data_IF_208333902885
#
_entry.id   IF_208333902885
#
_cell.length_a   1.000
_cell.length_b   1.000
_cell.length_c   1.000
_cell.angle_alpha   90.00
_cell.angle_beta   90.00
_cell.angle_gamma   90.00
#
_symmetry.space_group_name_H-M   'P 1'
#
loop_
_entity.id
_entity.type
_entity.pdbx_description
1 polymer ?
#
# COMPACT_ATOMS: atom_id res chain seq x y z
N UNK A 1 -31.57 22.77 29.55
CA UNK A 1 -32.00 21.38 28.92
C UNK A 1 -31.93 21.58 27.28
N UNK A 2 -30.44 20.87 26.70
CA UNK A 2 -30.72 20.64 25.35
C UNK A 2 -31.16 19.58 24.29
N UNK A 3 -31.83 19.93 23.53
CA UNK A 3 -32.26 19.28 22.80
C UNK A 3 -31.96 17.63 22.40
N UNK A 4 -32.97 16.81 22.44
CA UNK A 4 -32.23 15.40 22.29
C UNK A 4 -31.97 15.36 21.01
N UNK A 5 -32.36 15.97 19.59
CA UNK A 5 -31.66 15.70 18.42
C UNK A 5 -30.57 15.94 18.01
N UNK A 6 -29.41 16.73 19.27
CA UNK A 6 -28.07 17.15 19.43
C UNK A 6 -27.57 15.65 19.94
N UNK A 7 -28.04 15.32 21.42
CA UNK A 7 -27.85 13.96 21.78
C UNK A 7 -27.46 12.96 20.44
N UNK A 8 -28.71 12.52 19.81
CA UNK A 8 -28.30 11.26 18.74
C UNK A 8 -27.40 11.66 18.23
N UNK A 9 -27.49 13.02 17.38
CA UNK A 9 -26.51 13.09 16.01
C UNK A 9 -25.03 13.17 16.22
N UNK A 10 -24.68 13.81 17.65
CA UNK A 10 -23.48 13.58 17.90
C UNK A 10 -23.37 12.13 18.91
N UNK A 11 -23.62 11.31 18.87
CA UNK A 11 -23.08 10.00 19.03
C UNK A 11 -23.05 8.88 17.38
N UNK A 12 -23.79 9.56 16.41
CA UNK A 12 -23.28 9.10 15.31
C UNK A 12 -22.25 9.81 14.86
N UNK A 13 -21.86 10.92 14.73
CA UNK A 13 -21.17 11.08 14.38
C UNK A 13 -19.55 11.48 15.57
N UNK A 14 -19.77 11.12 16.51
CA UNK A 14 -19.01 10.56 17.09
C UNK A 14 -18.10 8.99 16.93
N UNK A 15 -18.95 7.73 16.92
CA UNK A 15 -19.20 6.75 16.60
C UNK A 15 -18.49 6.36 15.33
N UNK A 16 -18.84 7.12 14.29
CA UNK A 16 -18.29 7.16 13.03
C UNK A 16 -16.59 7.78 12.98
N UNK A 17 -16.65 9.02 13.47
CA UNK A 17 -15.26 9.45 14.10
C UNK A 17 -13.96 8.43 14.71
N UNK A 18 -14.97 7.60 15.60
CA UNK A 18 -14.22 6.47 16.31
C UNK A 18 -14.49 5.28 15.11
N UNK A 19 -14.41 4.95 14.24
CA UNK A 19 -14.61 4.09 13.03
C UNK A 19 -13.89 4.09 12.34
N UNK A 20 -13.53 5.76 12.04
CA UNK A 20 -12.93 6.17 11.10
C UNK A 20 -11.35 6.12 11.68
N UNK A 21 -11.44 6.45 12.95
CA UNK A 21 -9.99 6.36 13.82
C UNK A 21 -9.47 4.71 14.00
N UNK A 22 -10.59 3.80 14.11
CA UNK A 22 -10.22 2.51 14.40
C UNK A 22 -9.54 1.76 12.68
N UNK A 23 -10.23 2.68 12.14
CA UNK A 23 -9.95 1.90 10.27
C UNK A 23 -8.55 2.93 9.76
N UNK A 24 -8.28 3.82 10.64
CA UNK A 24 -6.51 4.24 10.58
C UNK A 24 -5.85 2.97 11.37
N UNK A 25 -5.56 1.92 10.63
CA UNK A 25 -4.00 1.24 11.34
C UNK A 25 -3.09 2.09 11.17
N UNK A 26 -2.53 2.86 12.13
CA UNK A 26 -1.01 3.46 12.47
C UNK A 26 -0.22 2.54 11.35
N UNK A 27 -0.01 2.86 10.34
CA UNK A 27 1.68 2.75 9.57
C UNK A 27 2.57 2.51 10.68
N UNK A 28 2.46 1.40 11.52
CA UNK A 28 3.82 1.25 12.05
C UNK A 28 4.84 1.61 11.13
N UNK A 29 5.71 2.22 11.01
CA UNK A 29 7.24 2.34 10.52
C UNK A 29 7.72 1.13 10.77
N UNK A 30 8.39 0.19 9.99
CA UNK A 30 8.85 -1.11 10.46
C UNK A 30 10.24 -0.34 10.85
N UNK A 31 10.67 -1.49 11.74
CA UNK A 31 12.18 -0.72 11.93
C UNK A 31 13.61 -0.55 11.15
N UNK A 32 14.41 -0.15 11.25
CA UNK A 32 15.47 0.29 10.30
C UNK A 32 15.99 -0.25 8.90
N UNK A 33 15.27 -1.72 9.40
CA UNK A 33 15.63 -3.36 8.46
C UNK A 33 14.20 -3.97 8.17
N UNK A 34 13.74 -4.12 7.31
CA UNK A 34 12.42 -4.72 6.47
C UNK A 34 12.20 -6.04 7.38
N UNK A 35 13.03 -7.11 8.30
CA UNK A 35 13.12 -8.31 8.98
C UNK A 35 12.91 -6.91 10.74
N UNK A 36 13.41 -6.06 10.73
CA UNK A 36 13.28 -5.79 12.44
C UNK A 36 11.54 -5.13 12.82
N UNK A 37 10.56 -5.62 13.49
CA UNK A 37 9.35 -6.09 13.28
C UNK A 37 8.97 -5.23 14.61
N UNK A 38 8.23 -4.04 14.23
CA UNK A 38 7.96 -3.43 15.78
C UNK A 38 5.97 -3.78 16.11
N UNK A 39 6.24 -3.30 17.39
CA UNK A 39 4.36 -3.26 17.71
C UNK A 39 3.84 -2.68 16.42
N UNK A 40 2.55 -2.89 16.35
CA UNK A 40 1.28 -2.40 15.04
C UNK A 40 2.10 -2.80 13.77
N UNK A 41 2.86 -3.55 13.35
CA UNK A 41 3.40 -3.65 12.25
C UNK A 41 2.51 -4.69 11.23
N UNK A 42 2.32 -4.36 9.90
CA UNK A 42 2.43 -5.68 9.23
C UNK A 42 3.34 -6.62 9.19
N UNK A 43 3.05 -8.10 9.51
CA UNK A 43 3.92 -9.41 8.71
C UNK A 43 2.85 -10.05 7.59
N UNK A 44 3.72 -10.65 6.51
CA UNK A 44 3.06 -11.27 5.26
C UNK A 44 3.45 -12.43 5.50
N UNK A 45 2.63 -13.14 4.72
CA UNK A 45 3.42 -14.72 4.72
C UNK A 45 4.23 -14.84 3.63
N UNK A 46 4.90 -16.17 4.24
CA UNK A 46 6.01 -16.01 3.31
C UNK A 46 7.48 -15.22 3.56
N UNK A 47 7.46 -14.12 4.27
CA UNK A 47 8.25 -13.98 5.10
C UNK A 47 9.06 -14.16 6.17
N UNK A 48 10.44 -15.05 6.26
CA UNK A 48 11.64 -15.41 6.16
C UNK A 48 12.90 -14.38 7.66
N UNK A 49 12.92 -14.83 8.34
CA UNK A 49 14.09 -14.41 9.25
C UNK A 49 13.69 -13.00 10.00
N UNK A 50 12.20 -13.03 10.34
CA UNK A 50 11.33 -12.15 10.99
C UNK A 50 12.34 -11.69 12.40
N UNK A 51 12.78 -10.70 12.79
CA UNK A 51 12.84 -10.61 14.38
C UNK A 51 11.46 -9.32 15.25
N UNK A 52 11.36 -10.59 16.16
CA UNK A 52 10.28 -10.07 16.98
C UNK A 52 10.47 -9.52 18.56
N UNK A 53 12.01 -9.24 18.81
CA UNK A 53 12.63 -8.93 19.82
C UNK A 53 11.46 -7.86 20.65
N UNK A 54 11.02 -6.65 19.35
CA UNK A 54 10.43 -5.48 20.02
C UNK A 54 8.91 -5.90 20.29
N UNK A 55 8.75 -7.13 20.27
CA UNK A 55 7.41 -7.26 20.74
C UNK A 55 7.40 -8.02 22.26
N UNK A 56 8.52 -8.08 22.66
CA UNK A 56 8.69 -8.90 24.09
C UNK A 56 8.18 -7.57 25.14
N UNK A 57 8.05 -8.36 26.21
CA UNK A 57 7.93 -7.31 27.05
C UNK A 57 8.82 -6.35 27.53
N UNK A 58 9.40 -5.55 27.58
CA UNK A 58 10.08 -4.60 27.64
C UNK A 58 10.88 -4.76 29.39
N UNK A 59 9.86 -5.08 30.66
CA UNK A 59 10.59 -5.33 31.41
C UNK A 59 11.83 -6.54 31.94
N UNK A 60 11.05 -7.36 31.47
CA UNK A 60 11.61 -9.22 31.82
C UNK A 60 12.39 -9.21 30.21
N UNK A 61 11.75 -9.09 29.22
CA UNK A 61 12.58 -9.43 27.90
C UNK A 61 12.75 -10.63 27.52
N UNK A 62 11.36 -11.57 28.05
CA UNK A 62 11.37 -12.73 28.14
C UNK A 62 10.79 -13.07 26.48
N UNK A 63 11.50 -14.04 25.51
CA UNK A 63 11.42 -14.25 24.08
C UNK A 63 10.18 -14.10 23.89
N UNK A 64 9.13 -14.25 22.81
CA UNK A 64 7.92 -14.24 22.00
C UNK A 64 7.78 -15.68 22.00
N UNK A 65 6.96 -16.89 22.70
CA UNK A 65 6.50 -17.91 22.31
C UNK A 65 5.65 -18.42 21.22
N UNK A 66 4.49 -17.49 21.17
CA UNK A 66 3.38 -17.76 20.42
C UNK A 66 2.91 -16.33 19.78
N UNK A 67 2.21 -16.38 18.52
CA UNK A 67 1.17 -15.17 18.36
C UNK A 67 0.29 -15.76 18.48
N UNK A 68 -0.45 -15.21 19.06
CA UNK A 68 -2.08 -15.16 19.65
C UNK A 68 -3.12 -14.76 18.78
N UNK A 69 -4.02 -15.21 18.21
CA UNK A 69 -5.25 -14.75 17.77
C UNK A 69 -6.45 -14.68 18.66
N UNK A 70 -7.07 -13.67 19.15
CA UNK A 70 -8.26 -13.77 19.89
C UNK A 70 -9.54 -13.50 19.22
N UNK A 71 -10.67 -13.64 20.05
CA UNK A 71 -11.73 -13.53 19.52
C UNK A 71 -12.37 -11.70 19.52
N UNK A 72 -12.81 -11.53 18.61
CA UNK A 72 -12.98 -10.10 18.57
C UNK A 72 -12.00 -9.15 18.41
N UNK A 73 -10.58 -9.66 18.27
CA UNK A 73 -8.96 -9.36 18.85
C UNK A 73 -8.58 -9.13 20.19
N UNK A 74 -9.34 -9.27 21.05
CA UNK A 74 -9.44 -8.59 22.66
C UNK A 74 -9.04 -10.24 23.42
N UNK A 75 -7.89 -9.86 23.69
CA UNK A 75 -7.23 -10.45 24.28
C UNK A 75 -7.73 -10.88 26.29
N UNK A 76 -8.41 -10.59 26.59
CA UNK A 76 -9.81 -11.11 27.28
C UNK A 76 -10.31 -11.75 26.92
N UNK A 77 -10.59 -12.21 25.94
CA UNK A 77 -11.65 -12.99 25.25
C UNK A 77 -10.82 -14.63 25.26
N UNK A 78 -11.59 -15.56 24.51
CA UNK A 78 -11.09 -17.01 24.11
C UNK A 78 -9.83 -16.52 22.85
N UNK A 79 -8.47 -17.62 22.81
CA UNK A 79 -8.39 -17.50 21.90
C UNK A 79 -8.49 -18.59 21.02
N UNK A 80 -8.18 -18.02 19.57
CA UNK A 80 -9.13 -18.94 18.53
C UNK A 80 -7.92 -19.34 17.51
N UNK A 81 -6.75 -18.61 17.37
CA UNK A 81 -5.53 -19.38 16.79
C UNK A 81 -3.96 -19.02 17.57
N UNK A 82 -3.17 -19.99 17.45
CA UNK A 82 -1.83 -19.72 18.11
C UNK A 82 -0.75 -20.59 17.10
N UNK A 83 0.09 -19.58 16.79
CA UNK A 83 1.12 -20.17 16.23
C UNK A 83 2.39 -19.95 16.68
N UNK A 84 3.12 -20.63 17.19
CA UNK A 84 4.39 -21.23 17.94
C UNK A 84 5.71 -20.39 17.27
N UNK A 85 6.19 -19.68 17.89
CA UNK A 85 7.28 -19.01 17.86
C UNK A 85 8.62 -19.57 18.62
N UNK A 86 9.75 -20.51 17.72
CA UNK A 86 10.44 -21.24 18.35
C UNK A 86 11.41 -20.51 18.34
N UNK A 87 11.52 -19.43 17.47
CA UNK A 87 13.18 -18.60 17.81
C UNK A 87 12.45 -17.14 17.26
N UNK A 88 12.73 -16.12 18.50
CA UNK A 88 11.67 -14.62 18.07
C UNK A 88 12.50 -14.20 17.52
N UNK A 89 13.71 -14.36 16.89
CA UNK A 89 15.14 -13.16 16.60
C UNK A 89 15.13 -14.03 14.90
N UNK A 90 14.64 -15.01 14.37
CA UNK A 90 14.35 -15.84 13.30
C UNK A 90 13.38 -16.54 12.79
N UNK A 91 12.09 -15.67 12.99
CA UNK A 91 11.23 -16.36 12.97
C UNK A 91 10.09 -15.84 11.21
N UNK A 92 10.05 -17.16 10.95
CA UNK A 92 8.97 -17.52 9.78
C UNK A 92 7.47 -17.63 10.15
N UNK A 93 7.06 -17.07 9.15
CA UNK A 93 5.45 -17.04 8.90
C UNK A 93 5.10 -18.16 7.67
N UNK A 94 4.90 -19.43 8.59
CA UNK A 94 4.43 -20.57 7.93
C UNK A 94 2.60 -20.05 7.52
N UNK A 95 2.26 -20.36 6.15
CA UNK A 95 0.92 -20.29 6.03
C UNK A 95 0.08 -21.85 6.29
N UNK A 96 0.71 -22.87 6.43
CA UNK A 96 -0.23 -24.07 7.31
C UNK A 96 -0.58 -23.56 8.75
N UNK A 97 -0.08 -22.87 8.94
CA UNK A 97 -0.23 -22.25 10.68
C UNK A 97 -1.47 -21.42 10.82
N UNK A 98 -1.77 -20.96 9.72
CA UNK A 98 -2.75 -19.76 9.34
C UNK A 98 -3.91 -19.99 9.00
N UNK A 99 -4.34 -21.31 8.10
CA UNK A 99 -5.33 -22.07 7.43
C UNK A 99 -6.50 -20.48 7.31
N UNK A 100 -5.93 -19.21 6.61
CA UNK A 100 -6.71 -18.05 5.77
C UNK A 100 -7.22 -17.34 7.08
N UNK A 101 -6.71 -17.97 8.20
CA UNK A 101 -7.16 -16.61 9.74
C UNK A 101 -6.38 -15.14 9.57
N UNK A 102 -5.85 -14.90 8.67
CA UNK A 102 -5.32 -13.62 8.83
C UNK A 102 -5.86 -12.01 9.61
N UNK A 103 -4.47 -11.66 10.06
CA UNK A 103 -5.59 -10.24 10.83
C UNK A 103 -5.04 -10.13 12.05
N UNK A 104 -5.69 -9.35 13.39
CA UNK A 104 -4.31 -9.01 14.59
C UNK A 104 -3.94 -10.24 15.47
N UNK A 105 -2.52 -10.44 15.16
CA UNK A 105 -1.75 -11.23 15.95
C UNK A 105 -1.45 -10.83 17.38
N UNK A 106 -1.16 -11.07 18.32
CA UNK A 106 -0.68 -10.63 20.18
C UNK A 106 0.38 -11.62 20.23
N UNK A 107 2.02 -10.97 20.42
CA UNK A 107 2.90 -11.83 20.98
C UNK A 107 2.44 -12.12 22.71
N UNK A 108 3.22 -13.32 22.98
CA UNK A 108 2.43 -14.56 24.05
C UNK A 108 3.84 -14.80 24.62
N UNK A 109 4.21 -14.74 26.00
CA UNK A 109 4.67 -15.40 26.78
C UNK A 109 4.39 -15.98 27.78
N UNK A 110 4.63 -17.08 28.24
CA UNK A 110 3.66 -17.98 29.66
C UNK A 110 3.73 -17.09 30.57
N UNK A 111 5.14 -16.90 31.04
CA UNK A 111 5.41 -15.78 31.83
C UNK A 111 5.00 -14.15 31.87
N UNK A 112 4.72 -13.79 31.06
CA UNK A 112 4.35 -12.27 30.97
C UNK A 112 2.89 -11.97 30.37
N UNK A 113 2.06 -12.96 30.06
CA UNK A 113 0.86 -12.98 29.13
C UNK A 113 1.59 -12.48 27.62
N UNK A 114 0.45 -11.71 27.56
CA UNK A 114 0.15 -10.79 26.08
C UNK A 114 1.09 -9.46 26.01
N UNK A 115 1.53 -9.26 25.10
CA UNK A 115 2.06 -8.37 24.60
C UNK A 115 2.16 -6.90 23.82
N UNK A 116 2.36 -6.99 22.82
CA UNK A 116 2.83 -6.18 22.12
C UNK A 116 1.80 -7.07 20.33
N UNK A 117 1.40 -6.33 20.01
CA UNK A 117 0.52 -6.97 18.69
C UNK A 117 0.75 -6.41 17.42
N UNK A 118 0.62 -7.82 16.34
CA UNK A 118 1.21 -7.09 14.91
C UNK A 118 -0.06 -7.35 13.92
N UNK A 119 -0.30 -7.15 12.53
CA UNK A 119 -1.16 -7.39 11.91
C UNK A 119 -0.44 -8.59 10.50
N UNK A 120 -1.12 -9.97 10.79
CA UNK A 120 -0.63 -10.78 9.55
C UNK A 120 -1.64 -10.83 8.66
N UNK A 121 -0.68 -10.89 7.14
CA UNK A 121 -1.52 -10.42 5.96
C UNK A 121 -0.91 -11.26 5.06
N UNK A 122 -1.82 -11.33 3.95
CA UNK A 122 -1.47 -11.98 2.65
C UNK A 122 -0.91 -11.03 1.84
N UNK A 123 0.44 -11.32 0.80
CA UNK A 123 0.62 -10.26 -0.17
C UNK A 123 -0.31 -10.79 -1.20
N UNK A 124 -1.18 -9.71 -1.72
CA UNK A 124 -2.31 -9.64 -2.93
C UNK A 124 -1.84 -8.91 -3.82
N UNK A 125 -1.76 -9.23 -5.30
CA UNK A 125 -1.32 -8.97 -6.75
C UNK A 125 -2.37 -8.68 -7.57
N UNK A 126 -3.01 -7.47 -7.81
CA UNK A 126 -4.00 -7.42 -9.15
C UNK A 126 -3.42 -6.72 -10.01
N UNK A 127 -3.60 -6.98 -11.26
CA UNK A 127 -3.17 -6.08 -12.51
C UNK A 127 -4.79 -5.98 -12.91
N UNK A 128 -4.58 -4.97 -13.79
CA UNK A 128 -5.62 -4.61 -15.01
C UNK A 128 -4.83 -3.95 -16.36
N UNK A 129 -5.66 -4.06 -17.42
CA UNK A 129 -5.15 -3.29 -18.68
C UNK A 129 -6.26 -2.50 -18.60
N UNK A 130 -6.06 -0.82 -18.89
CA UNK A 130 -6.49 0.09 -19.12
C UNK A 130 -6.12 1.20 -19.95
N UNK A 131 -7.49 1.77 -20.64
CA UNK A 131 -6.60 3.18 -21.24
C UNK A 131 -5.55 3.63 -20.33
N UNK A 132 -4.47 4.49 -21.53
CA UNK A 132 -3.72 5.69 -20.86
C UNK A 132 -4.05 6.77 -20.85
N UNK A 133 -3.26 7.20 -19.13
CA UNK A 133 -4.02 8.66 -19.16
C UNK A 133 -4.45 10.06 -20.14
N UNK A 134 -5.16 10.18 -20.02
CA UNK A 134 -6.21 10.26 -18.42
C UNK A 134 -7.08 9.56 -18.26
N UNK A 135 -7.28 8.41 -19.32
CA UNK A 135 -8.74 7.25 -19.90
C UNK A 135 -8.58 5.94 -18.75
N UNK A 136 -7.92 6.10 -17.30
CA UNK A 136 -7.52 5.03 -16.49
C UNK A 136 -8.71 4.68 -16.49
N UNK A 137 -9.41 4.57 -16.30
CA UNK A 137 -10.83 4.31 -15.58
C UNK A 137 -11.65 3.25 -16.93
N UNK A 138 -11.30 3.14 -18.18
CA UNK A 138 -11.68 2.23 -18.64
C UNK A 138 -10.66 0.96 -19.21
N UNK A 139 -11.24 0.09 -18.56
CA UNK A 139 -10.53 -1.21 -18.52
C UNK A 139 -10.55 -1.97 -20.00
N UNK A 140 -10.01 -2.32 -20.63
CA UNK A 140 -9.59 -3.37 -22.07
C UNK A 140 -9.32 -4.72 -21.72
N UNK A 141 -10.12 -5.28 -20.87
CA UNK A 141 -9.98 -6.91 -20.81
C UNK A 141 -11.27 -7.10 -21.65
N UNK A 142 -11.17 -8.47 -22.72
CA UNK A 142 -11.89 -8.87 -23.36
C UNK A 142 -12.07 -8.04 -24.48
N UNK A 143 -11.87 -6.80 -24.53
CA UNK A 143 -12.22 -5.47 -25.80
C UNK A 143 -11.08 -6.10 -26.95
N UNK A 144 -11.92 -5.72 -28.15
CA UNK A 144 -10.72 -5.07 -29.28
C UNK A 144 -10.57 -4.71 -29.71
N UNK A 145 -9.09 -3.91 -29.57
CA UNK A 145 -8.63 -2.35 -29.30
C UNK A 145 -7.63 -1.89 -30.87
N UNK A 146 -7.72 -0.37 -31.15
CA UNK A 146 -7.02 -0.20 -32.55
C UNK A 146 -5.80 -0.12 -32.01
N UNK A 147 -4.89 -0.65 -33.22
CA UNK A 147 -3.40 0.07 -32.87
C UNK A 147 -3.15 0.99 -32.90
N UNK A 148 -3.64 1.88 -32.96
CA UNK A 148 -3.12 3.34 -32.27
C UNK A 148 -3.38 3.90 -30.93
N UNK A 149 -4.18 2.83 -30.33
CA UNK A 149 -4.86 2.69 -28.58
C UNK A 149 -3.78 2.75 -27.80
N UNK A 150 -3.12 3.53 -26.93
CA UNK A 150 -2.36 3.70 -26.11
C UNK A 150 -2.85 3.08 -24.54
N UNK A 151 -2.23 2.04 -23.84
CA UNK A 151 -2.52 1.33 -23.06
C UNK A 151 -1.43 1.97 -21.79
N UNK A 152 -2.16 1.76 -20.34
CA UNK A 152 -1.21 1.26 -19.16
C UNK A 152 -1.87 0.33 -18.80
N UNK A 153 -0.99 -0.31 -17.29
CA UNK A 153 -1.27 -1.59 -16.31
C UNK A 153 -1.15 -0.95 -15.25
N UNK A 154 -2.63 -1.22 -14.93
CA UNK A 154 -2.87 -0.53 -13.72
C UNK A 154 -2.39 -1.70 -12.50
N UNK A 155 -1.71 -1.40 -11.39
CA UNK A 155 -1.51 -2.42 -10.80
C UNK A 155 -1.66 -2.60 -9.25
N UNK A 156 -2.36 -3.27 -8.48
CA UNK A 156 -2.65 -2.70 -6.90
C UNK A 156 -2.05 -3.60 -6.34
N UNK A 157 -1.65 -3.82 -4.78
CA UNK A 157 -1.38 -4.31 -3.99
C UNK A 157 -1.28 -3.61 -3.04
N UNK A 158 -2.80 -3.77 -2.45
CA UNK A 158 -3.53 -2.46 -1.25
C UNK A 158 -2.32 -2.84 0.12
N UNK A 159 -1.63 -4.05 0.44
CA UNK A 159 -1.35 -4.41 1.84
C UNK A 159 0.24 -4.51 1.52
N UNK A 160 0.84 -4.74 0.82
CA UNK A 160 1.98 -4.71 0.12
C UNK A 160 2.59 -3.23 0.26
N UNK A 161 1.78 -2.69 -0.93
CA UNK A 161 2.17 -1.03 -1.45
C UNK A 161 1.62 -0.48 -0.26
N UNK A 162 1.38 -0.57 1.03
CA UNK A 162 1.18 0.04 2.14
C UNK A 162 2.01 0.19 3.29
N UNK A 163 2.63 -1.04 3.15
CA UNK A 163 3.11 -1.78 4.63
C UNK A 163 4.10 -2.15 4.55
N UNK A 164 4.47 -2.80 3.48
CA UNK A 164 5.78 -3.66 3.26
C UNK A 164 6.97 -2.49 3.00
N UNK A 165 7.11 -1.62 3.75
CA UNK A 165 8.42 -0.89 4.01
C UNK A 165 9.08 -0.85 5.13
N UNK A 166 10.35 -0.24 5.02
CA UNK A 166 11.48 0.28 6.30
C UNK A 166 11.93 1.61 5.75
N UNK A 167 11.74 2.27 6.97
CA UNK A 167 12.39 3.63 6.81
C UNK A 167 11.98 4.46 5.43
N UNK A 168 10.59 4.36 4.94
CA UNK A 168 10.35 4.90 3.42
C UNK A 168 10.76 4.43 2.30
N UNK A 169 11.32 3.03 2.36
CA UNK A 169 11.79 2.47 1.43
C UNK A 169 10.63 0.84 0.94
N UNK A 170 10.31 1.09 -0.19
CA UNK A 170 9.59 -0.28 -0.48
C UNK A 170 10.43 -0.94 -1.12
N UNK A 171 10.92 -2.16 -0.87
CA UNK A 171 12.07 -3.03 -1.34
C UNK A 171 11.19 -3.86 -2.11
N UNK A 172 9.70 -4.66 -2.07
CA UNK A 172 8.83 -5.21 -3.11
C UNK A 172 9.06 -4.63 -4.43
N UNK A 173 9.10 -6.01 -5.33
CA UNK A 173 9.05 -5.36 -7.09
C UNK A 173 8.35 -6.55 -7.98
N UNK A 174 7.62 -6.45 -9.03
CA UNK A 174 7.47 -7.10 -9.53
C UNK A 174 8.09 -7.40 -11.20
N UNK A 175 7.72 -8.36 -11.69
CA UNK A 175 7.84 -8.45 -13.03
C UNK A 175 6.47 -8.29 -14.32
N UNK A 176 6.00 -7.63 -14.85
CA UNK A 176 4.75 -7.52 -15.86
C UNK A 176 5.58 -8.80 -17.11
N UNK A 177 4.68 -9.75 -16.95
CA UNK A 177 5.24 -10.59 -18.32
C UNK A 177 3.96 -11.14 -19.09
N UNK A 178 4.26 -9.90 -20.67
CA UNK A 178 3.61 -10.15 -21.68
C UNK A 178 3.48 -11.48 -22.38
N UNK A 179 2.25 -12.30 -22.64
CA UNK A 179 2.46 -13.55 -23.41
C UNK A 179 1.94 -12.72 -24.81
N UNK A 180 2.46 -13.29 -26.10
CA UNK A 180 2.14 -12.76 -27.10
C UNK A 180 1.26 -13.52 -27.85
N UNK A 181 0.47 -13.46 -29.42
CA UNK A 181 -0.28 -14.75 -29.45
C UNK A 181 0.43 -15.80 -30.16
N UNK A 182 1.58 -15.92 -30.30
CA UNK A 182 2.49 -17.16 -30.71
C UNK A 182 2.93 -17.86 -29.18
N UNK A 183 3.02 -17.54 -28.22
CA UNK A 183 3.19 -17.73 -26.64
C UNK A 183 4.11 -17.42 -26.07
N UNK A 184 5.33 -16.43 -26.99
CA UNK A 184 6.29 -15.90 -26.45
C UNK A 184 5.90 -14.94 -25.05
N UNK A 185 7.44 -15.27 -24.31
CA UNK A 185 6.83 -14.75 -22.67
C UNK A 185 7.79 -13.05 -22.89
N UNK A 186 7.56 -11.77 -22.91
CA UNK A 186 8.86 -10.86 -22.42
C UNK A 186 7.80 -9.93 -21.69
N UNK A 187 9.19 -9.22 -20.34
CA UNK A 187 8.92 -8.17 -20.16
C UNK A 187 9.51 -6.88 -20.97
N UNK A 188 9.20 -6.65 -22.18
CA UNK A 188 9.67 -5.74 -22.62
C UNK A 188 8.55 -5.61 -23.04
N UNK A 189 7.86 -4.47 -23.58
CA UNK A 189 6.30 -4.43 -23.70
C UNK A 189 6.63 -3.09 -24.35
N UNK A 190 6.36 -3.15 -25.92
CA UNK A 190 5.96 -2.02 -26.91
C UNK A 190 7.55 -0.62 -26.45
N UNK A 191 8.41 -1.90 -26.49
CA UNK A 191 10.07 -1.25 -26.19
C UNK A 191 10.39 -0.88 -25.07
N UNK A 192 9.13 -1.13 -23.90
CA UNK A 192 9.82 -0.58 -22.65
C UNK A 192 10.20 -1.72 -22.02
N UNK A 193 10.77 -1.55 -20.86
CA UNK A 193 11.31 -2.47 -20.06
C UNK A 193 10.14 -2.89 -18.56
N UNK A 194 9.30 -3.44 -18.09
CA UNK A 194 8.35 -3.72 -17.13
C UNK A 194 8.90 -4.25 -15.87
N UNK A 195 10.32 -5.02 -16.21
CA UNK A 195 11.07 -5.64 -15.12
C UNK A 195 11.32 -4.51 -14.28
N UNK A 196 10.87 -5.41 -12.93
CA UNK A 196 11.41 -4.63 -11.51
C UNK A 196 10.79 -3.21 -11.14
N UNK A 197 9.15 -3.57 -11.71
CA UNK A 197 8.42 -2.15 -10.90
C UNK A 197 8.31 -2.62 -9.32
N UNK A 198 8.87 -1.05 -8.89
CA UNK A 198 8.60 -1.28 -7.56
C UNK A 198 7.20 -1.37 -7.21
N UNK A 199 7.01 -1.71 -6.40
CA UNK A 199 5.34 -1.98 -5.28
C UNK A 199 5.34 -0.31 -4.27
N UNK A 200 5.31 0.73 -4.78
CA UNK A 200 5.73 1.68 -3.53
C UNK A 200 4.26 2.30 -3.10
N UNK A 201 3.08 1.73 -3.98
CA UNK A 201 1.51 2.11 -3.72
C UNK A 201 0.83 0.94 -3.34
N UNK A 202 -0.15 1.56 -2.77
CA UNK A 202 -1.64 0.38 -2.89
C UNK A 202 -2.51 0.33 -4.25
N UNK A 203 -1.62 1.42 -5.12
CA UNK A 203 -2.09 1.26 -6.10
C UNK A 203 -1.07 1.96 -7.09
N UNK A 204 -0.48 2.07 -8.71
CA UNK A 204 -0.19 2.74 -9.95
C UNK A 204 -0.73 2.76 -10.67
N UNK A 205 -0.28 3.17 -11.47
CA UNK A 205 -0.21 3.11 -13.37
C UNK A 205 1.02 3.03 -14.06
N UNK A 206 1.26 2.22 -14.39
CA UNK A 206 2.87 2.17 -15.42
C UNK A 206 3.05 3.51 -16.26
N UNK A 207 2.27 4.15 -16.29
CA UNK A 207 2.20 5.70 -17.35
C UNK A 207 2.30 6.82 -16.27
N UNK A 208 2.12 6.25 -14.55
CA UNK A 208 2.61 7.42 -13.90
C UNK A 208 3.96 8.47 -14.07
N UNK A 209 4.37 9.20 -13.64
CA UNK A 209 5.45 10.15 -13.67
C UNK A 209 6.53 8.80 -13.08
N UNK A 210 7.75 8.96 -13.73
CA UNK A 210 8.99 7.61 -12.80
C UNK A 210 8.55 6.30 -13.38
N UNK A 211 7.54 5.96 -13.85
CA UNK A 211 7.20 4.73 -14.59
C UNK A 211 7.67 4.35 -15.98
N UNK A 212 7.79 3.29 -15.96
CA UNK A 212 7.94 2.78 -17.55
C UNK A 212 7.51 3.45 -19.08
N UNK A 213 5.94 4.27 -18.92
CA UNK A 213 5.22 4.70 -19.71
C UNK A 213 3.86 4.09 -20.57
N UNK A 214 3.34 5.04 -20.90
CA UNK A 214 2.53 3.91 -21.92
C UNK A 214 2.86 3.40 -22.86
N UNK A 215 1.81 2.21 -23.48
CA UNK A 215 2.85 1.59 -24.43
C UNK A 215 2.05 1.40 -25.60
N UNK A 216 1.79 1.46 -26.53
CA UNK A 216 1.00 1.81 -28.17
C UNK A 216 0.75 0.25 -28.26
N UNK A 217 -0.38 0.09 -28.91
CA UNK A 217 -0.76 -1.39 -29.35
C UNK A 217 -0.21 -1.82 -30.23
N UNK A 218 -0.09 -0.82 -31.32
CA UNK A 218 0.56 -1.05 -32.74
C UNK A 218 2.24 -1.61 -32.41
N UNK A 219 2.96 -1.22 -30.97
CA UNK A 219 4.01 -1.61 -30.89
C UNK A 219 4.41 -2.93 -30.06
N UNK A 220 3.53 -3.88 -29.96
CA UNK A 220 3.32 -5.32 -29.92
C UNK A 220 3.83 -6.13 -30.78
N UNK A 221 3.97 -6.17 -31.91
CA UNK A 221 3.99 -6.57 -32.92
C UNK A 221 2.70 -6.89 -33.72
N UNK A 222 2.52 -8.22 -34.38
CA UNK A 222 1.34 -9.10 -35.00
C UNK A 222 0.39 -8.60 -34.28
N UNK A 223 -0.60 -8.38 -34.80
CA UNK A 223 -2.49 -9.00 -34.40
C UNK A 223 -2.55 -10.03 -33.91
N UNK A 224 -3.61 -10.03 -32.94
CA UNK A 224 -3.79 -11.55 -32.01
C UNK A 224 -4.54 -11.44 -30.56
N UNK A 225 -4.33 -12.16 -29.56
CA UNK A 225 -4.85 -12.14 -28.41
C UNK A 225 -3.40 -12.21 -27.85
N UNK A 226 -3.39 -11.26 -26.86
CA UNK A 226 -2.06 -10.84 -25.66
C UNK A 226 -2.90 -11.44 -24.58
N UNK A 227 -2.37 -11.72 -23.51
CA UNK A 227 -1.85 -11.62 -22.12
C UNK A 227 -1.28 -11.27 -21.12
N UNK A 228 -1.50 -10.80 -19.90
CA UNK A 228 -0.39 -9.83 -19.34
C UNK A 228 -0.33 -10.78 -17.86
N UNK A 229 0.43 -10.85 -17.42
CA UNK A 229 0.24 -10.88 -15.67
C UNK A 229 1.56 -10.04 -14.95
N UNK A 230 0.68 -9.62 -13.55
CA UNK A 230 2.03 -9.22 -12.91
C UNK A 230 2.57 -10.45 -11.40
N UNK A 231 3.79 -10.27 -12.28
CA UNK A 231 4.87 -11.78 -11.22
C UNK A 231 5.53 -11.19 -10.24
N UNK A 232 5.52 -11.63 -8.92
CA UNK A 232 6.17 -11.23 -8.18
C UNK A 232 7.90 -11.68 -8.41
N UNK A 233 8.87 -10.46 -7.70
CA UNK A 233 10.27 -10.68 -8.02
C UNK A 233 11.30 -10.99 -6.52
N UNK A 234 10.52 -9.90 -5.77
CA UNK A 234 11.05 -9.50 -4.68
C UNK A 234 10.14 -9.13 -3.59
N UNK A 235 10.03 -9.40 -2.51
CA UNK A 235 10.96 -10.44 -2.04
C UNK A 235 11.12 -11.89 -2.53
N UNK A 236 12.16 -12.67 -1.83
CA UNK A 236 11.79 -14.43 -2.72
C UNK A 236 11.37 -15.11 -2.25
N UNK A 237 10.79 -15.26 -0.81
CA UNK A 237 9.45 -15.34 -0.33
C UNK A 237 8.40 -15.68 -1.22
N UNK A 238 8.24 -14.24 -1.47
CA UNK A 238 6.94 -13.48 -2.51
C UNK A 238 7.19 -14.35 -3.79
N UNK A 239 8.24 -14.26 -4.76
CA UNK A 239 8.53 -14.69 -5.88
C UNK A 239 7.74 -16.53 -5.50
N UNK A 240 8.76 -16.74 -4.52
CA UNK A 240 8.65 -18.58 -4.57
C UNK A 240 7.18 -19.33 -4.22
N UNK A 241 6.21 -18.35 -3.69
CA UNK A 241 5.24 -18.77 -2.91
C UNK A 241 3.92 -17.62 -3.03
N UNK A 242 3.91 -16.52 -3.08
CA UNK A 242 2.71 -15.66 -3.08
C UNK A 242 1.79 -15.72 -4.11
N UNK A 243 0.77 -16.11 -4.19
CA UNK A 243 0.10 -15.73 -5.69
C UNK A 243 0.24 -14.55 -6.47
N UNK A 244 0.69 -14.99 -8.01
CA UNK A 244 1.02 -14.00 -8.94
C UNK A 244 -0.68 -13.48 -9.28
N UNK A 245 -1.04 -12.12 -9.67
CA UNK A 245 -2.09 -11.59 -10.57
C UNK A 245 -2.40 -12.94 -11.33
N UNK A 246 -4.02 -12.72 -11.67
CA UNK A 246 -4.62 -13.11 -12.61
C UNK A 246 -4.17 -13.01 -14.11
N UNK A 247 -4.28 -13.62 -15.28
CA UNK A 247 -4.00 -13.29 -16.31
C UNK A 247 -4.80 -12.37 -17.18
N UNK A 248 -4.81 -10.76 -17.54
CA UNK A 248 -5.24 -10.11 -18.31
C UNK A 248 -5.37 -10.42 -19.33
N UNK A 249 -6.40 -10.75 -20.25
CA UNK A 249 -6.37 -10.94 -21.55
C UNK A 249 -7.03 -9.77 -23.09
N UNK A 250 -6.38 -9.39 -23.93
CA UNK A 250 -6.67 -8.73 -24.65
C UNK A 250 -6.63 -8.84 -26.36
N UNK A 251 -7.40 -8.31 -27.01
CA UNK A 251 -7.01 -8.50 -28.89
C UNK A 251 -7.04 -7.37 -29.32
N UNK A 252 -5.62 -7.22 -29.74
CA UNK A 252 -5.06 -6.05 -31.19
C UNK A 252 -5.62 -6.85 -32.34
N UNK A 253 -6.71 -5.94 -32.84
CA UNK A 253 -6.95 -6.33 -34.27
C UNK A 253 -6.65 -5.04 -35.37
N UNK A 254 -6.30 -5.69 -36.62
CA UNK A 254 -5.75 -4.38 -37.02
C UNK A 254 -7.13 -4.05 -38.40
N UNK A 255 -8.57 -3.42 -37.10
CA UNK A 255 -9.16 -2.56 -37.87
C UNK A 255 -8.41 -1.10 -38.68
N UNK A 256 -8.38 -1.56 -40.40
CA UNK A 256 -9.04 -0.84 -41.28
C UNK A 256 -9.62 0.18 -41.12
N UNK A 257 -9.56 1.33 -41.12
CA UNK A 257 -10.52 2.01 -40.50
C UNK A 257 -12.42 2.00 -41.31
N UNK A 258 -13.11 1.48 -40.52
CA UNK A 258 -14.29 1.52 -41.01
C UNK A 258 -14.42 2.98 -40.68
N UNK A 259 -14.41 4.07 -41.87
CA UNK A 259 -14.77 5.50 -41.86
C UNK A 259 -16.38 5.43 -41.34
N UNK A 260 -16.28 6.00 -39.78
CA UNK A 260 -17.61 5.76 -39.46
C UNK A 260 -18.65 7.46 -40.11
N UNK A 261 -18.24 7.36 -41.67
CA UNK A 261 -19.55 7.85 -41.81
C UNK A 261 -20.81 7.20 -40.99
N UNK A 262 -21.35 8.13 -40.16
CA UNK A 262 -22.45 7.72 -39.66
C UNK A 262 -23.53 7.20 -41.29
N UNK A 263 -24.06 5.75 -40.92
CA UNK A 263 -25.06 5.53 -41.76
C UNK A 263 -26.09 6.48 -41.25
N UNK A 264 -27.05 7.29 -41.30
CA UNK A 264 -27.88 8.04 -41.19
C UNK A 264 -29.23 7.28 -40.69
N UNK A 265 -29.26 7.20 -39.23
CA UNK A 265 -30.37 6.59 -38.90
C UNK A 265 -31.88 6.55 -39.58
N UNK A 266 -32.58 6.36 -39.90
CA UNK A 266 -33.79 6.84 -40.47
C UNK A 266 -34.69 7.34 -39.48
N UNK A 267 -34.54 9.17 -39.34
CA UNK A 267 -35.31 9.71 -38.68
C UNK A 267 -36.63 8.84 -38.72
N UNK A 268 -36.83 8.61 -37.21
CA UNK A 268 -38.43 8.32 -36.90
C UNK A 268 -39.21 9.85 -37.00
N UNK A 269 -40.23 9.48 -38.03
CA UNK A 269 -41.22 10.72 -37.83
C UNK A 269 -41.99 11.06 -36.63
N UNK A 270 -41.66 11.42 -36.17
CA UNK A 270 -42.49 11.59 -34.25
C UNK A 270 -43.86 12.32 -34.83
N UNK A 271 -44.43 11.95 -34.79
CA UNK A 271 -45.56 12.56 -34.58
C UNK A 271 -46.01 13.55 -33.45
N UNK A 272 -45.77 14.95 -33.84
CA UNK A 272 -45.82 15.96 -32.58
C UNK A 272 -47.04 15.43 -31.32
N UNK A 273 -46.79 15.98 -30.63
CA UNK A 273 -47.19 16.07 -29.33
C UNK A 273 -47.34 17.29 -29.03
N UNK A 274 -48.79 17.83 -28.91
CA UNK A 274 -49.12 19.50 -28.31
C UNK A 274 -47.99 20.05 -27.07
N UNK A 275 -47.60 20.75 -27.68
CA UNK A 275 -46.67 21.64 -26.29
C UNK A 275 -46.89 22.64 -25.25
N UNK A 276 -46.74 22.25 -24.38
CA UNK A 276 -48.03 23.03 -23.09
C UNK A 276 -46.88 24.26 -23.13
N UNK A 277 -47.91 25.05 -22.72
CA UNK A 277 -47.12 26.43 -22.94
C UNK A 277 -46.16 26.47 -21.18
N UNK A 278 -45.00 27.33 -21.04
CA UNK A 278 -44.24 27.19 -19.97
C UNK A 278 -45.06 29.05 -19.94
N UNK A 279 -45.38 28.53 -18.09
CA UNK A 279 -45.42 29.48 -17.19
C UNK A 279 -43.85 30.09 -16.73
N UNK A 280 -43.92 31.99 -17.21
CA UNK A 280 -42.81 32.18 -16.80
C UNK A 280 -42.85 32.60 -15.29
N UNK A 281 -41.32 32.32 -14.97
CA UNK A 281 -41.52 32.25 -13.74
C UNK A 281 -39.71 32.88 -13.51
N UNK A 282 -39.81 33.68 -12.64
CA UNK A 282 -39.35 34.98 -12.82
C UNK A 282 -37.79 34.83 -11.43
N UNK A 283 -36.73 34.73 -12.15
CA UNK A 283 -35.37 34.26 -11.47
C UNK A 283 -35.28 35.82 -10.84
N UNK A 284 -34.73 35.52 -8.55
CA UNK A 284 -34.20 37.06 -8.25
C UNK A 284 -32.87 37.02 -8.44
N UNK A 285 -32.68 38.12 -8.84
CA UNK A 285 -31.44 38.99 -8.88
C UNK A 285 -30.96 38.96 -7.90
N UNK A 286 -29.55 38.34 -7.59
CA UNK A 286 -28.55 37.87 -6.40
C UNK A 286 -27.23 39.05 -6.87
N UNK A 287 -27.00 39.93 -6.03
CA UNK A 287 -26.19 41.01 -5.96
C UNK A 287 -24.88 40.32 -6.18
N UNK A 288 -23.08 41.00 -6.78
CA UNK A 288 -22.03 40.58 -6.66
C UNK A 288 -21.61 40.80 -5.51
N UNK A 289 -20.99 39.79 -4.24
CA UNK A 289 -20.28 40.28 -3.52
C UNK A 289 -19.03 40.48 -4.02
N UNK A 290 -17.93 41.16 -3.19
CA UNK A 290 -16.56 41.67 -3.73
C UNK A 290 -15.92 40.65 -3.48
N UNK A 291 -14.75 40.74 -4.69
CA UNK A 291 -13.72 39.37 -4.43
C UNK A 291 -12.25 40.42 -3.31
N UNK A 292 -11.93 39.27 -2.57
CA UNK A 292 -10.73 40.05 -1.39
C UNK A 292 -9.54 39.45 -2.24
N UNK A 293 -9.06 39.97 -2.69
CA UNK A 293 -7.56 39.15 -3.70
C UNK A 293 -6.73 39.46 -1.48
N UNK A 294 -6.34 38.28 -1.68
CA UNK A 294 -5.07 38.35 -0.23
C UNK A 294 -3.67 38.12 -1.08
N UNK A 295 -2.91 38.99 -0.93
CA UNK A 295 -1.28 38.81 -1.51
C UNK A 295 -0.40 38.02 -0.37
N UNK A 296 -0.10 37.35 -0.98
CA UNK A 296 0.69 36.19 0.06
C UNK A 296 2.02 37.16 0.12
N UNK A 297 2.15 37.16 1.40
CA UNK A 297 3.41 37.72 1.61
C UNK A 297 4.60 36.82 2.07
N UNK A 298 5.91 36.56 1.02
CA UNK A 298 6.80 35.66 1.24
C UNK A 298 7.31 36.22 2.02
N UNK A 299 7.71 35.82 3.37
CA UNK A 299 8.25 35.68 4.57
C UNK A 299 9.42 34.73 3.80
N UNK A 300 10.86 34.93 3.80
CA UNK A 300 11.88 34.42 3.45
C UNK A 300 12.34 33.96 4.96
N UNK A 301 12.33 32.71 5.21
CA UNK A 301 12.80 31.63 5.97
C UNK A 301 14.05 31.32 5.52
N UNK A 302 15.54 31.65 6.47
CA UNK A 302 16.91 31.38 5.69
C UNK A 302 16.90 29.91 6.22
N UNK A 303 17.46 29.58 5.30
CA UNK A 303 17.86 27.89 6.04
C UNK A 303 18.80 28.12 7.12
N UNK A 304 18.44 26.84 8.17
CA UNK A 304 19.88 26.87 8.98
C UNK A 304 20.65 26.15 8.26
N UNK A 305 21.84 26.27 8.19
CA UNK A 305 23.44 26.05 7.55
C UNK A 305 23.25 24.65 8.48
N UNK A 306 23.68 23.36 8.18
CA UNK A 306 23.38 22.08 8.68
C UNK A 306 25.04 22.19 9.13
N UNK A 307 24.98 21.82 10.62
CA UNK A 307 26.37 22.24 11.00
C UNK A 307 26.93 20.49 11.02
N UNK A 308 28.19 19.93 10.67
CA UNK A 308 29.24 19.06 10.37
C UNK A 308 29.01 18.86 11.88
N UNK A 309 28.82 17.22 11.87
CA UNK A 309 29.12 16.92 12.94
C UNK A 309 30.47 16.66 13.88
N UNK A 310 30.63 17.90 14.95
CA UNK A 310 31.53 17.65 16.00
C UNK A 310 31.71 16.33 16.74
N UNK A 311 32.80 15.76 16.80
CA UNK A 311 33.44 14.48 17.56
C UNK A 311 32.70 14.88 18.78
N UNK A 312 31.81 14.31 19.45
CA UNK A 312 31.21 14.32 20.52
C UNK A 312 32.48 13.72 21.83
N UNK A 313 33.13 14.74 23.18
CA UNK A 313 34.21 14.47 23.28
C UNK A 313 33.56 13.21 24.89
N UNK A 314 34.32 12.54 24.96
CA UNK A 314 34.58 11.53 25.31
C UNK A 314 33.53 11.50 27.00
N UNK A 315 32.35 10.73 27.37
CA UNK A 315 31.40 10.82 29.00
C UNK A 315 32.82 10.99 29.97
N UNK A 316 32.69 11.59 31.11
CA UNK A 316 33.15 12.30 32.11
C UNK A 316 32.84 10.95 32.88
N UNK A 317 32.36 10.05 33.03
CA UNK A 317 31.65 8.60 33.94
C UNK A 317 33.25 7.80 33.27
N UNK A 318 33.55 7.58 32.71
CA UNK A 318 35.32 6.85 32.80
C UNK A 318 36.51 7.61 33.60
N UNK A 319 35.90 9.36 33.98
CA UNK A 319 36.82 9.44 34.68
C UNK A 319 37.16 9.29 36.06
N UNK A 320 35.88 8.94 36.59
CA UNK A 320 35.26 8.71 38.15
C UNK A 320 36.06 7.53 38.47
N UNK A 321 35.71 6.37 37.77
CA UNK A 321 36.08 5.04 37.89
C UNK A 321 37.60 4.34 38.03
N UNK A 322 38.07 5.41 37.51
CA UNK A 322 39.98 5.58 37.51
C UNK A 322 40.55 5.95 39.08
N UNK A 323 39.39 6.82 39.30
CA UNK A 323 39.85 7.94 40.38
C UNK A 323 39.66 6.87 42.15
N UNK A 324 38.66 5.93 41.62
CA UNK A 324 37.92 5.17 42.39
C UNK A 324 38.92 3.85 43.08
N UNK A 325 39.76 3.50 41.85
CA UNK A 325 40.55 2.13 41.96
C UNK A 325 41.71 2.55 42.59
N UNK A 326 42.19 3.81 42.56
CA UNK A 326 43.48 4.22 42.74
C UNK A 326 43.36 4.85 44.38
N UNK A 327 42.26 5.04 45.15
CA UNK A 327 42.15 5.41 46.55
C UNK A 327 41.62 4.15 47.38
N UNK A 328 40.84 2.87 46.75
CA UNK A 328 40.95 1.26 47.02
C UNK A 328 42.42 0.87 47.27
N UNK A 329 43.22 0.89 46.08
CA UNK A 329 44.52 0.11 46.47
C UNK A 329 45.50 0.74 47.26
N UNK A 330 45.40 2.30 47.56
CA UNK A 330 46.36 2.51 49.04
C UNK A 330 45.82 2.36 49.90
N UNK A 331 44.61 2.22 50.38
CA UNK A 331 44.08 1.79 51.70
C UNK A 331 44.36 0.54 52.21
N UNK A 332 45.13 -0.09 51.26
CA UNK A 332 45.61 -1.35 51.32
C UNK A 332 46.79 -1.86 51.75
N UNK A 333 47.13 -1.09 52.29
CA UNK A 333 48.88 -0.99 52.62
C UNK A 333 49.77 -0.19 54.04
N UNK A 334 48.00 -0.12 54.49
CA UNK A 334 48.22 0.35 56.28
C UNK A 334 48.13 -0.58 57.18
#
# INVERSE_FOLDING_TARGET
MAPEWIRRRGLVILLAICIIALCVGQAGARGPTIRDIQPHDAIFIYEEGLDLSQLRNATTDNPVTELRRYQDDNPDRGVTRSIPVTDDTNFEVQDIYLQEDYGTYYAYNPEDGTTAQVMIREPRLFLDVVLANPYHNEPLEGLTVSPNTRIAFRVSSPDVGAFYQAGGVYPATIDLVLTTPGGAETTVIGGRNFAGLNVSSTRFYTDDPGRPGAVRLGGLGEPGTYSVRAVWRTPSGFDAYAPDSERVAFTVANRVGVDTTATPTPTATVTATPTATPTETTVPTTEPTATETVTPVTTATTEPATPTPTAAPLPAALAVAAAGLALALAARRR
#
